data_IF_680106678115
#
_entry.id   IF_680106678115
#
_cell.length_a   1.000
_cell.length_b   1.000
_cell.length_c   1.000
_cell.angle_alpha   90.00
_cell.angle_beta   90.00
_cell.angle_gamma   90.00
#
_symmetry.space_group_name_H-M   'P 1'
#
loop_
_entity.id
_entity.type
_entity.pdbx_description
1 polymer ?
#
# COMPACT_ATOMS: atom_id res chain seq x y z
N UNK A 1 13.38 8.21 22.33
CA UNK A 1 13.62 6.81 22.06
C UNK A 1 13.85 7.40 20.10
N UNK A 2 14.43 6.41 19.70
CA UNK A 2 14.88 5.89 18.46
C UNK A 2 14.26 5.08 17.66
N UNK A 3 14.13 5.05 16.50
CA UNK A 3 13.45 3.60 15.44
C UNK A 3 14.20 3.94 14.10
N UNK A 4 14.39 2.34 13.93
CA UNK A 4 15.08 2.31 12.61
C UNK A 4 13.80 1.92 11.11
N UNK A 5 14.71 3.15 10.25
CA UNK A 5 13.59 2.97 9.30
C UNK A 5 14.01 1.90 7.38
N UNK A 6 12.68 2.00 7.27
CA UNK A 6 13.01 1.46 5.54
C UNK A 6 12.43 2.73 4.91
N UNK A 7 12.82 3.56 3.86
CA UNK A 7 12.96 4.77 3.30
C UNK A 7 11.10 4.02 2.10
N UNK A 8 10.54 4.27 1.69
CA UNK A 8 9.90 4.06 0.70
C UNK A 8 9.78 5.39 -0.57
N UNK A 9 10.12 5.96 -1.66
CA UNK A 9 10.20 6.94 -2.21
C UNK A 9 8.69 6.97 -3.05
N UNK A 10 8.02 8.44 -3.72
CA UNK A 10 7.46 9.05 -4.25
C UNK A 10 8.43 8.61 -5.51
N UNK A 11 7.51 8.66 -7.42
CA UNK A 11 8.23 9.04 -7.96
C UNK A 11 8.79 9.78 -8.54
N UNK A 12 8.53 11.02 -8.38
CA UNK A 12 8.64 12.40 -8.31
C UNK A 12 10.56 12.61 -7.75
N UNK A 13 10.74 11.71 -5.86
CA UNK A 13 11.91 11.71 -5.39
C UNK A 13 13.14 10.96 -6.37
N UNK A 14 12.41 10.13 -7.73
CA UNK A 14 13.67 9.63 -8.12
C UNK A 14 14.20 9.89 -9.14
N UNK A 15 15.21 9.74 -9.18
CA UNK A 15 16.16 10.42 -10.45
C UNK A 15 15.44 10.58 -12.18
N UNK A 16 14.41 9.59 -12.22
CA UNK A 16 13.39 9.13 -13.18
C UNK A 16 12.72 9.87 -13.35
N UNK A 17 11.58 10.14 -11.89
CA UNK A 17 10.54 11.32 -12.42
C UNK A 17 9.42 10.35 -11.92
N UNK A 18 8.39 11.21 -12.21
CA UNK A 18 7.12 10.40 -12.62
C UNK A 18 7.22 10.03 -14.24
N UNK A 19 6.46 8.52 -14.43
CA UNK A 19 6.10 8.20 -15.45
C UNK A 19 4.78 8.34 -15.39
N UNK A 20 4.43 8.30 -16.75
CA UNK A 20 3.00 8.39 -17.31
C UNK A 20 2.11 6.70 -16.94
N UNK A 21 3.16 6.08 -16.61
CA UNK A 21 2.02 4.79 -16.08
C UNK A 21 2.09 4.72 -14.86
N UNK A 22 2.50 5.28 -14.01
CA UNK A 22 2.61 5.18 -12.24
C UNK A 22 1.16 6.24 -11.72
N UNK A 23 1.05 5.54 -10.85
CA UNK A 23 -0.67 5.67 -10.44
C UNK A 23 -0.39 7.06 -9.28
N UNK A 24 -1.11 8.06 -9.08
CA UNK A 24 -0.59 9.44 -8.32
C UNK A 24 -0.79 8.77 -6.69
N UNK A 25 -1.13 7.47 -6.24
CA UNK A 25 -0.62 7.14 -5.11
C UNK A 25 0.37 6.12 -4.76
N UNK A 26 1.14 6.12 -5.82
CA UNK A 26 2.00 5.13 -5.90
C UNK A 26 3.14 5.11 -4.99
N UNK A 27 4.01 4.50 -4.54
CA UNK A 27 5.21 4.23 -3.97
C UNK A 27 6.45 3.18 -4.46
N UNK A 28 7.01 3.59 -3.91
CA UNK A 28 8.45 2.16 -4.45
C UNK A 28 9.47 2.18 -2.90
N UNK A 29 8.86 0.95 -2.67
CA UNK A 29 9.87 0.27 -1.80
C UNK A 29 11.65 0.26 -1.36
N UNK A 30 12.17 0.37 -0.64
CA UNK A 30 13.62 0.72 -0.86
C UNK A 30 14.60 -0.33 0.29
N UNK A 31 15.86 -0.16 0.02
CA UNK A 31 16.60 -1.19 1.05
C UNK A 31 17.62 0.20 1.87
N UNK A 32 16.82 1.40 1.48
CA UNK A 32 17.38 2.67 2.43
C UNK A 32 17.16 2.14 3.63
N UNK A 33 17.97 2.19 4.95
CA UNK A 33 17.33 1.85 6.23
C UNK A 33 18.37 2.90 6.82
N UNK A 34 18.01 3.70 7.46
CA UNK A 34 18.06 5.07 8.62
C UNK A 34 17.58 4.77 9.67
N UNK A 35 17.74 5.80 10.92
CA UNK A 35 17.13 6.09 12.10
C UNK A 35 16.60 7.64 12.38
N UNK A 36 15.50 7.68 12.87
CA UNK A 36 14.58 8.74 13.57
C UNK A 36 14.35 8.40 14.59
N UNK A 37 13.72 9.98 15.27
CA UNK A 37 12.55 10.26 16.69
C UNK A 37 11.55 9.73 16.45
N UNK A 38 11.51 9.10 17.43
CA UNK A 38 9.45 8.49 17.29
C UNK A 38 8.98 9.58 17.63
N UNK A 39 8.92 11.04 17.93
CA UNK A 39 8.89 11.90 17.41
C UNK A 39 8.91 12.38 16.30
N UNK A 40 9.38 12.25 14.85
CA UNK A 40 8.76 12.54 13.81
C UNK A 40 8.16 12.33 13.11
N UNK A 41 7.38 11.02 13.76
CA UNK A 41 6.00 10.55 13.08
C UNK A 41 5.14 10.91 13.13
N UNK A 42 4.50 11.50 11.80
CA UNK A 42 2.95 12.14 12.11
C UNK A 42 2.02 11.15 12.29
N UNK A 43 1.81 10.54 11.05
CA UNK A 43 0.91 9.08 11.34
C UNK A 43 0.94 7.91 10.30
N UNK A 44 -0.38 6.91 10.53
CA UNK A 44 -0.18 6.15 10.26
C UNK A 44 -0.92 5.76 8.61
N UNK A 45 -0.06 5.21 7.52
CA UNK A 45 -0.42 4.98 6.56
C UNK A 45 -0.63 3.96 5.65
N UNK A 46 -1.09 3.15 4.93
CA UNK A 46 -1.49 1.67 4.29
C UNK A 46 -0.49 2.09 3.10
N UNK A 47 0.67 0.52 3.37
CA UNK A 47 0.80 0.29 1.86
C UNK A 47 0.62 -1.25 0.99
N UNK A 48 -0.10 -1.22 0.02
CA UNK A 48 -0.60 -2.27 -0.41
C UNK A 48 0.18 -3.10 -1.28
N UNK A 49 0.15 -4.12 -1.62
CA UNK A 49 0.48 -5.10 -2.67
C UNK A 49 -0.89 -4.76 -4.11
N UNK A 50 -0.41 -4.63 -5.50
CA UNK A 50 -1.31 -4.35 -6.60
C UNK A 50 -2.60 -5.32 -6.53
N UNK A 51 -2.43 -6.25 -5.99
CA UNK A 51 -3.70 -7.11 -5.73
C UNK A 51 -4.98 -6.67 -4.76
N UNK A 52 -4.02 -5.91 -3.61
CA UNK A 52 -4.85 -5.66 -2.33
C UNK A 52 -5.32 -4.37 -2.75
N UNK A 53 -4.14 -3.68 -3.24
CA UNK A 53 -4.87 -2.11 -3.63
C UNK A 53 -6.23 -2.19 -5.00
N UNK A 54 -6.19 -2.79 -5.98
CA UNK A 54 -7.26 -3.07 -7.06
C UNK A 54 -8.62 -3.67 -6.32
N UNK A 55 -8.50 -4.50 -5.46
CA UNK A 55 -9.48 -4.77 -4.24
C UNK A 55 -10.45 -3.58 -3.27
N UNK A 56 -9.08 -3.36 -2.95
CA UNK A 56 -9.21 -1.77 -2.26
C UNK A 56 -9.94 -0.23 -3.08
N UNK A 57 -9.51 0.04 -4.20
CA UNK A 57 -10.19 0.90 -5.53
C UNK A 57 -11.47 0.11 -5.82
N UNK A 58 -12.02 -1.17 -6.14
CA UNK A 58 -12.68 -1.49 -5.95
C UNK A 58 -14.15 -0.86 -5.16
N UNK A 59 -14.03 -1.74 -3.47
CA UNK A 59 -14.80 -1.34 -2.82
C UNK A 59 -15.01 0.17 -2.52
N UNK A 60 -13.91 1.12 -2.53
CA UNK A 60 -14.07 2.43 -2.26
C UNK A 60 -15.07 2.86 -3.13
N UNK A 61 -14.93 2.82 -4.77
CA UNK A 61 -15.89 3.02 -5.91
C UNK A 61 -16.96 2.56 -5.47
N UNK A 62 -17.60 1.10 -5.38
CA UNK A 62 -18.92 0.97 -4.85
C UNK A 62 -19.71 1.28 -3.80
N UNK A 63 -18.45 1.65 -2.86
CA UNK A 63 -19.10 3.00 -1.38
C UNK A 63 -19.30 4.23 -1.86
N UNK A 64 -18.85 4.97 -3.14
CA UNK A 64 -19.35 5.90 -3.30
C UNK A 64 -20.06 6.10 -4.07
N UNK A 65 -20.21 5.43 -5.16
CA UNK A 65 -21.69 4.75 -5.73
C UNK A 65 -23.10 4.68 -5.12
N UNK A 66 -22.84 3.87 -3.70
CA UNK A 66 -23.89 3.82 -2.97
C UNK A 66 -24.10 2.51 -3.26
N UNK A 67 -23.27 1.52 -3.84
CA UNK A 67 -23.40 -0.21 -4.70
C UNK A 67 -23.65 -0.49 -2.87
N UNK A 68 -24.66 -1.78 -2.89
CA UNK A 68 -24.55 -2.95 -1.83
C UNK A 68 -23.11 -3.73 -2.34
N UNK A 69 -22.29 -4.36 -1.25
CA UNK A 69 -21.05 -5.20 -1.45
C UNK A 69 -21.97 -6.47 -2.49
N UNK A 70 -21.20 -6.79 -3.24
CA UNK A 70 -21.37 -7.92 -4.04
C UNK A 70 -22.32 -9.16 -3.49
N UNK A 71 -23.20 -9.16 -3.74
CA UNK A 71 -24.70 -10.23 -2.78
C UNK A 71 -24.21 -11.41 -3.81
N UNK A 72 -23.59 -12.75 -3.40
CA UNK A 72 -23.53 -13.68 -3.99
C UNK A 72 -22.18 -14.30 -4.34
N UNK A 73 -20.72 -13.49 -3.64
CA UNK A 73 -19.74 -14.62 -3.47
C UNK A 73 -19.90 -15.47 -3.14
N UNK A 74 -20.43 -16.45 -3.45
CA UNK A 74 -20.20 -18.00 -2.91
C UNK A 74 -18.30 -18.41 -2.49
N UNK A 75 -17.24 -17.53 -2.70
CA UNK A 75 -16.68 -18.05 -1.99
C UNK A 75 -16.71 -18.16 -0.76
N UNK A 76 -16.35 -19.61 0.11
CA UNK A 76 -16.44 -19.41 1.42
C UNK A 76 -15.64 -18.28 1.77
N UNK A 77 -16.31 -17.48 2.64
CA UNK A 77 -15.68 -16.88 3.51
C UNK A 77 -14.72 -18.15 4.34
N UNK A 78 -13.59 -17.37 4.28
CA UNK A 78 -12.49 -18.17 4.83
C UNK A 78 -12.75 -18.31 5.89
N UNK A 79 -13.77 -18.90 6.73
CA UNK A 79 -14.17 -19.09 8.19
C UNK A 79 -13.86 -20.64 8.38
N UNK A 80 -13.03 -21.14 8.30
CA UNK A 80 -12.73 -22.76 9.09
C UNK A 80 -11.23 -22.71 8.20
N UNK A 81 -10.10 -22.34 9.42
CA UNK A 81 -9.19 -22.77 10.16
C UNK A 81 -7.80 -22.95 9.21
N UNK A 82 -7.83 -22.81 7.62
CA UNK A 82 -6.94 -22.50 6.93
C UNK A 82 -6.08 -21.51 6.37
N UNK A 83 -5.15 -21.45 7.27
CA UNK A 83 -4.09 -20.20 6.89
C UNK A 83 -4.40 -18.55 6.63
N UNK A 84 -4.51 -18.08 7.93
CA UNK A 84 -4.98 -16.83 7.79
C UNK A 84 -4.31 -15.73 6.85
N UNK A 85 -4.92 -15.22 6.08
CA UNK A 85 -4.20 -14.38 5.03
C UNK A 85 -3.02 -13.61 6.01
N UNK A 86 -1.97 -13.43 5.40
CA UNK A 86 -0.35 -13.16 6.71
C UNK A 86 -0.13 -11.61 6.66
N UNK A 87 -1.36 -10.67 5.92
CA UNK A 87 -1.09 -9.39 5.64
C UNK A 87 -2.71 -8.88 5.78
N UNK A 88 -3.55 -9.61 6.50
CA UNK A 88 -4.71 -8.96 6.80
C UNK A 88 -4.53 -7.92 8.12
N UNK A 89 -3.43 -8.01 9.30
CA UNK A 89 -3.73 -6.68 9.87
C UNK A 89 -2.62 -5.48 9.13
N UNK A 90 -2.22 -5.48 8.37
CA UNK A 90 -1.52 -5.01 7.03
C UNK A 90 -2.95 -3.68 5.87
N UNK A 91 -3.85 -4.18 6.40
CA UNK A 91 -5.39 -3.70 5.44
C UNK A 91 -5.69 -2.59 6.21
N UNK A 92 -5.76 -1.69 5.29
CA UNK A 92 -7.11 -0.61 6.52
C UNK A 92 -8.31 -1.19 6.69
N UNK A 93 -8.61 -0.86 8.04
CA UNK A 93 -10.00 -1.22 8.67
C UNK A 93 -10.93 -1.17 7.85
N UNK A 94 -11.89 -2.20 7.60
CA UNK A 94 -13.12 -1.87 6.78
C UNK A 94 -14.19 -1.11 7.17
N UNK A 95 -14.22 -0.54 8.62
CA UNK A 95 -15.02 -0.15 8.98
C UNK A 95 -14.83 1.61 9.61
N UNK A 96 -13.35 1.83 9.62
CA UNK A 96 -13.26 3.11 9.80
C UNK A 96 -13.31 3.59 7.80
N UNK A 97 -13.63 5.13 7.99
CA UNK A 97 -13.47 5.76 6.78
C UNK A 97 -11.67 5.85 6.70
N UNK A 98 -11.19 5.23 6.63
CA UNK A 98 -9.79 5.65 5.61
C UNK A 98 -9.60 6.34 4.95
N UNK A 99 -9.15 7.82 4.94
CA UNK A 99 -9.10 8.76 3.84
C UNK A 99 -8.54 7.96 2.54
N UNK A 100 -8.78 8.30 1.53
CA UNK A 100 -8.25 7.71 0.44
C UNK A 100 -6.40 8.05 0.41
N UNK A 101 -5.97 9.30 1.01
CA UNK A 101 -4.68 9.75 0.80
C UNK A 101 -3.95 9.50 1.86
N UNK A 102 -4.15 8.37 2.72
CA UNK A 102 -3.71 7.27 3.64
C UNK A 102 -3.14 5.64 3.29
N UNK A 103 -3.92 5.69 1.95
CA UNK A 103 -3.57 3.69 1.06
C UNK A 103 -2.81 4.49 0.13
N UNK A 104 -1.84 3.62 -0.10
CA UNK A 104 -0.76 4.05 -1.37
C UNK A 104 -0.50 2.73 -1.42
N UNK A 105 -0.32 2.19 -3.26
CA UNK A 105 0.39 1.44 -3.88
C UNK A 105 1.63 1.32 -4.13
N UNK A 106 2.16 0.02 -3.32
CA UNK A 106 3.83 -0.49 -3.99
C UNK A 106 3.61 -1.92 -4.76
N UNK A 107 4.20 -1.66 -6.03
CA UNK A 107 4.16 -2.95 -6.82
C UNK A 107 5.71 -2.90 -6.92
N UNK A 108 6.94 -1.93 -7.02
CA UNK A 108 7.92 -1.99 -7.84
C UNK A 108 8.99 -1.25 -6.19
N UNK A 109 10.35 -1.85 -6.34
CA UNK A 109 11.31 -1.57 -5.30
C UNK A 109 12.34 -0.16 -6.32
N UNK A 110 12.76 0.74 -5.65
CA UNK A 110 13.70 1.71 -6.03
C UNK A 110 14.87 0.56 -5.42
N UNK A 111 16.19 1.12 -5.83
CA UNK A 111 16.97 0.60 -5.68
C UNK A 111 17.86 1.95 -5.96
N UNK A 112 17.70 2.80 -4.57
CA UNK A 112 18.41 4.03 -4.40
C UNK A 112 20.17 4.38 -4.61
N UNK A 113 20.72 3.19 -4.50
CA UNK A 113 22.13 3.30 -4.75
C UNK A 113 22.48 3.08 -6.66
N UNK A 114 21.61 2.70 -6.95
CA UNK A 114 21.84 2.22 -8.58
C UNK A 114 20.74 3.42 -9.01
N UNK A 115 19.97 4.51 -8.40
CA UNK A 115 19.37 5.25 -9.04
C UNK A 115 18.31 4.51 -9.87
N UNK A 116 17.82 3.56 -9.57
CA UNK A 116 17.03 2.66 -10.62
C UNK A 116 15.51 2.04 -10.24
N UNK A 117 14.60 2.18 -11.04
CA UNK A 117 13.24 1.15 -10.50
C UNK A 117 13.71 -0.54 -10.88
N UNK A 118 13.69 -1.63 -10.01
CA UNK A 118 13.70 -2.09 -10.21
C UNK A 118 12.12 -3.43 -10.29
N UNK A 119 12.46 -4.43 -11.35
CA UNK A 119 11.32 -4.73 -12.23
C UNK A 119 10.29 -5.76 -11.14
N UNK A 120 10.98 -6.30 -9.81
CA UNK A 120 11.00 -7.48 -9.21
C UNK A 120 9.26 -6.93 -8.59
N UNK A 121 7.99 -7.68 -9.17
CA UNK A 121 6.95 -7.19 -8.23
C UNK A 121 6.99 -8.01 -6.84
N UNK A 122 6.33 -7.19 -6.01
CA UNK A 122 6.43 -7.74 -4.30
C UNK A 122 4.93 -8.46 -4.30
#
# INVERSE_FOLDING_TARGET
>A
MMMSLLWYYRPEHTDGGRRTTDLDDEIFASRHRDVCSVACIEDKCYVLTFNEYCRYRKRAKMTEQGLPPPSGVLIPSMTSETSEYPRRLRLPPTCTTTTADRVFLCRRVYDFRQKRIVKYSI
#
